data_IF_505309160014
#
_entry.id   IF_505309160014
#
_cell.length_a   1.000
_cell.length_b   1.000
_cell.length_c   1.000
_cell.angle_alpha   90.00
_cell.angle_beta   90.00
_cell.angle_gamma   90.00
#
_symmetry.space_group_name_H-M   'P 1'
#
loop_
_entity.id
_entity.type
_entity.pdbx_description
1 polymer ?
#
# COMPACT_ATOMS: atom_id res chain seq x y z
N UNK A 1 5.69 21.99 6.33
CA UNK A 1 7.05 21.82 5.16
C UNK A 1 6.69 20.47 4.57
N UNK A 2 6.44 19.45 5.30
CA UNK A 2 6.30 17.83 4.77
C UNK A 2 5.29 18.18 2.92
N UNK A 3 4.17 18.97 3.70
CA UNK A 3 2.88 18.90 3.07
C UNK A 3 3.59 19.99 0.98
N UNK A 4 4.05 20.83 2.01
CA UNK A 4 5.17 21.78 0.39
C UNK A 4 5.73 20.99 -0.07
N UNK A 5 6.17 19.71 0.57
CA UNK A 5 7.70 19.58 -0.37
C UNK A 5 6.93 18.11 -0.93
N UNK A 6 5.95 17.88 -0.16
CA UNK A 6 5.27 16.48 -1.43
C UNK A 6 4.84 16.84 -2.70
N UNK A 7 3.87 18.49 -2.38
CA UNK A 7 3.23 18.97 -3.70
C UNK A 7 4.70 19.93 -4.43
N UNK A 8 5.43 20.21 -4.58
CA UNK A 8 6.74 20.79 -5.02
C UNK A 8 7.05 19.98 -5.85
N UNK A 9 7.50 18.31 -5.04
CA UNK A 9 8.34 17.18 -5.56
C UNK A 9 9.63 17.06 -4.91
N UNK A 10 10.06 17.89 -3.66
CA UNK A 10 11.49 18.16 -2.66
C UNK A 10 11.33 16.98 -2.15
N UNK A 11 10.29 16.07 -2.07
CA UNK A 11 9.94 14.94 -1.27
C UNK A 11 10.13 13.77 -2.24
N UNK A 12 10.60 12.88 -2.62
CA UNK A 12 10.09 11.86 -3.10
C UNK A 12 9.20 10.48 -2.66
N UNK A 13 10.30 10.29 -1.42
CA UNK A 13 9.65 9.01 -0.40
C UNK A 13 9.26 9.92 0.73
N UNK A 14 8.18 9.26 1.17
CA UNK A 14 6.85 9.91 2.45
C UNK A 14 6.69 8.21 2.45
N UNK A 15 6.81 7.81 4.17
CA UNK A 15 6.23 6.76 4.60
C UNK A 15 5.13 7.60 5.88
N UNK A 16 3.63 6.97 6.10
CA UNK A 16 2.94 7.40 6.86
C UNK A 16 1.97 6.49 7.03
N UNK A 17 0.90 6.87 7.83
CA UNK A 17 -0.82 6.17 7.99
C UNK A 17 -1.89 6.56 6.97
N UNK A 18 -2.66 6.28 7.50
CA UNK A 18 -3.89 6.79 6.63
C UNK A 18 -4.06 8.52 6.53
N UNK A 19 -2.90 9.30 7.22
CA UNK A 19 -3.14 10.68 6.83
C UNK A 19 -2.80 11.08 5.70
N UNK A 20 -2.26 10.07 4.87
CA UNK A 20 -1.45 10.45 3.36
C UNK A 20 -2.78 10.38 2.70
N UNK A 21 -4.17 9.89 2.84
CA UNK A 21 -5.13 10.12 2.20
C UNK A 21 -5.91 10.89 1.81
N UNK A 22 -5.90 11.83 3.35
CA UNK A 22 -6.34 13.07 3.11
C UNK A 22 -6.34 13.91 2.20
N UNK A 23 -7.57 14.95 1.98
CA UNK A 23 -7.84 15.63 0.73
C UNK A 23 -6.46 16.39 0.21
N UNK A 24 -6.07 16.83 1.73
CA UNK A 24 -5.28 18.31 1.76
C UNK A 24 -3.74 17.57 1.58
N UNK A 25 -3.40 16.41 1.26
CA UNK A 25 -2.10 15.56 0.54
C UNK A 25 -2.34 16.02 -0.89
N UNK A 26 -1.15 16.65 -1.37
CA UNK A 26 -1.15 16.60 -2.79
C UNK A 26 0.17 16.17 -3.25
N UNK A 27 0.66 15.42 -4.05
CA UNK A 27 1.64 15.18 -4.79
C UNK A 27 2.45 15.24 -5.70
N UNK A 28 3.11 16.04 -6.25
CA UNK A 28 3.65 16.77 -7.33
C UNK A 28 3.24 15.24 -8.20
N UNK A 29 4.05 14.36 -8.14
CA UNK A 29 3.66 13.07 -9.29
C UNK A 29 3.67 11.84 -8.22
N UNK A 30 2.58 11.17 -8.06
CA UNK A 30 2.57 9.88 -7.56
C UNK A 30 2.45 9.18 -8.32
N UNK A 31 3.79 8.55 -8.78
CA UNK A 31 3.39 6.61 -9.71
C UNK A 31 3.81 6.10 -8.87
N UNK A 32 4.06 5.49 -7.58
CA UNK A 32 4.27 4.32 -6.71
C UNK A 32 3.47 4.85 -5.37
N UNK A 33 2.21 3.34 -5.25
CA UNK A 33 1.86 3.55 -3.69
C UNK A 33 2.02 2.23 -3.00
N UNK A 34 2.42 1.94 -1.82
CA UNK A 34 3.00 0.60 -1.42
C UNK A 34 1.81 0.76 -0.08
N UNK A 35 1.12 0.03 0.32
CA UNK A 35 0.25 -0.40 1.22
C UNK A 35 0.33 -1.47 2.18
N UNK A 36 0.88 -1.30 3.42
CA UNK A 36 1.40 -2.82 3.84
C UNK A 36 0.21 -2.77 5.28
N UNK A 37 0.11 -4.09 5.88
CA UNK A 37 -1.36 -4.78 6.11
C UNK A 37 -2.70 -4.07 5.96
N UNK A 38 -2.78 -4.42 4.48
CA UNK A 38 -4.04 -3.87 3.86
C UNK A 38 -5.09 -4.47 4.45
N UNK A 39 -5.32 -5.27 5.63
CA UNK A 39 -7.00 -5.78 6.52
C UNK A 39 -7.22 -4.36 7.13
N UNK A 40 -6.39 -3.16 7.27
CA UNK A 40 -6.73 -2.12 8.11
C UNK A 40 -6.67 -0.89 7.20
N UNK A 41 -6.98 -1.19 5.49
CA UNK A 41 -7.18 -0.17 5.54
C UNK A 41 -8.24 -0.65 3.96
N UNK A 42 -9.59 0.21 3.82
CA UNK A 42 -10.88 -0.43 3.04
C UNK A 42 -10.63 0.09 1.74
N UNK A 43 -11.28 -0.41 0.72
CA UNK A 43 -11.63 -0.39 -0.63
C UNK A 43 -12.20 1.55 -1.14
N UNK A 44 -12.19 2.18 0.15
CA UNK A 44 -12.27 3.43 -0.14
C UNK A 44 -11.15 4.10 -0.45
N UNK A 45 -10.32 4.16 0.72
CA UNK A 45 -8.92 4.39 1.05
C UNK A 45 -7.80 4.28 -0.53
N UNK A 46 -7.95 2.70 -0.91
CA UNK A 46 -7.54 2.80 -2.61
C UNK A 46 -7.77 3.01 -3.26
N UNK A 47 -8.61 3.64 -3.44
CA UNK A 47 -9.86 4.75 -4.78
C UNK A 47 -9.26 6.40 -4.32
N UNK A 48 -8.77 6.62 -3.14
CA UNK A 48 -8.47 7.83 -2.86
C UNK A 48 -6.84 7.75 -3.21
N UNK A 49 -6.02 7.14 -2.78
CA UNK A 49 -4.90 6.85 -3.48
C UNK A 49 -4.51 6.99 -4.85
N UNK A 50 -5.56 6.15 -6.01
CA UNK A 50 -5.63 6.39 -7.14
C UNK A 50 -5.68 7.29 -7.89
N UNK A 51 -6.64 8.11 -7.10
CA UNK A 51 -7.11 9.50 -7.35
C UNK A 51 -6.24 10.58 -7.26
N UNK A 52 -4.85 10.76 -6.40
CA UNK A 52 -4.07 11.71 -6.19
C UNK A 52 -2.83 11.51 -7.48
N UNK A 53 -2.81 10.60 -8.10
CA UNK A 53 -1.81 10.39 -9.18
C UNK A 53 -2.26 10.09 -10.70
N UNK A 54 -1.89 10.10 -11.70
CA UNK A 54 -2.37 9.73 -13.33
C UNK A 54 -2.04 8.36 -13.15
N UNK A 55 -2.88 7.36 -12.28
CA UNK A 55 -2.61 5.78 -12.45
C UNK A 55 -1.75 4.79 -12.08
N UNK A 56 -1.57 5.83 -10.49
CA UNK A 56 -0.40 4.82 -10.20
C UNK A 56 -0.01 3.65 -9.75
N UNK A 57 1.32 3.04 -10.16
CA UNK A 57 1.18 1.60 -9.75
C UNK A 57 1.23 1.50 -8.31
N UNK A 58 0.51 0.22 -7.65
CA UNK A 58 0.03 -0.05 -6.33
C UNK A 58 0.43 -1.16 -6.12
N UNK A 59 1.35 -1.83 -4.87
CA UNK A 59 1.73 -2.57 -4.10
C UNK A 59 0.85 -2.66 -3.05
N UNK A 60 0.30 -3.87 -2.69
CA UNK A 60 -0.44 -4.16 -1.45
C UNK A 60 0.15 -5.62 -1.40
N UNK A 61 0.14 -5.11 0.27
CA UNK A 61 1.28 -6.24 1.39
C UNK A 61 0.37 -6.33 2.29
N UNK A 62 0.44 -7.72 2.99
CA UNK A 62 0.14 -8.50 4.31
C UNK A 62 0.67 -9.83 4.72
N UNK A 63 0.92 -9.77 6.17
CA UNK A 63 1.50 -10.76 6.23
C UNK A 63 0.35 -12.12 6.87
N UNK A 64 -1.12 -11.72 7.01
CA UNK A 64 -2.33 -12.19 6.98
C UNK A 64 -2.28 -13.13 5.94
N UNK A 65 -2.36 -14.82 5.82
CA UNK A 65 -2.69 -15.17 4.43
C UNK A 65 -4.80 -14.97 4.04
N UNK A 66 -5.05 -14.34 3.88
CA UNK A 66 -6.19 -14.27 2.69
C UNK A 66 -6.65 -15.42 2.09
N UNK A 67 -7.65 -15.61 2.42
CA UNK A 67 -8.45 -16.65 1.57
C UNK A 67 -8.62 -16.41 0.15
N UNK A 68 -8.20 -17.75 -0.46
CA UNK A 68 -8.24 -17.45 -1.98
C UNK A 68 -9.21 -17.32 -2.51
N UNK A 69 -10.60 -17.46 -2.56
CA UNK A 69 -11.84 -16.93 -2.83
C UNK A 69 -11.73 -15.54 -2.43
N UNK A 70 -11.66 -14.97 -1.67
CA UNK A 70 -11.82 -13.85 -1.11
C UNK A 70 -10.53 -12.78 -1.98
N UNK A 71 -9.22 -13.61 -2.13
CA UNK A 71 -8.58 -12.70 -3.42
C UNK A 71 -8.96 -12.60 -4.34
N UNK A 72 -9.76 -13.75 -5.28
CA UNK A 72 -10.24 -13.54 -6.34
C UNK A 72 -11.56 -12.72 -6.71
N UNK A 73 -12.40 -12.67 -5.53
CA UNK A 73 -13.55 -11.23 -5.08
C UNK A 73 -13.21 -10.00 -5.40
N UNK A 74 -12.41 -9.52 -4.18
CA UNK A 74 -11.72 -8.36 -3.68
C UNK A 74 -10.55 -8.16 -4.25
N UNK A 75 -10.40 -8.54 -5.29
CA UNK A 75 -8.52 -8.26 -5.88
C UNK A 75 -8.46 -8.96 -7.29
N UNK A 76 -9.65 -9.88 -7.91
CA UNK A 76 -9.40 -10.53 -9.00
C UNK A 76 -8.55 -9.57 -10.35
N UNK A 77 -8.47 -7.95 -10.47
CA UNK A 77 -8.11 -7.69 -10.95
C UNK A 77 -6.65 -7.37 -10.76
N UNK A 78 -6.27 -7.44 -9.66
CA UNK A 78 -4.42 -7.83 -9.07
C UNK A 78 -4.18 -8.78 -9.27
N UNK A 79 -2.60 -9.02 -10.05
CA UNK A 79 -1.50 -10.05 -10.00
C UNK A 79 -1.43 -9.91 -8.78
N UNK A 80 -0.78 -11.45 -8.12
CA UNK A 80 -1.01 -12.15 -6.66
C UNK A 80 0.49 -12.22 -6.75
N UNK A 81 1.53 -12.06 -5.98
CA UNK A 81 2.97 -13.05 -5.67
C UNK A 81 2.44 -13.40 -4.13
N UNK A 82 2.92 -14.54 -3.47
CA UNK A 82 3.07 -14.68 -2.31
C UNK A 82 4.71 -15.81 -1.82
N UNK A 83 5.16 -14.99 -0.60
CA UNK A 83 6.25 -15.21 -0.17
C UNK A 83 6.41 -16.46 0.77
N UNK A 84 6.06 -17.20 0.47
CA UNK A 84 6.23 -19.04 1.56
C UNK A 84 7.03 -19.14 2.07
N UNK A 85 8.28 -18.97 1.89
CA UNK A 85 9.71 -19.05 2.56
C UNK A 85 9.64 -17.93 3.78
N UNK A 86 10.28 -19.15 4.90
CA UNK A 86 11.47 -17.69 5.66
C UNK A 86 12.67 -17.53 5.73
N UNK A 87 12.75 -16.23 5.81
CA UNK A 87 14.31 -15.80 5.91
C UNK A 87 15.38 -16.64 6.80
N UNK A 88 16.81 -16.64 6.35
CA UNK A 88 17.78 -17.48 6.65
C UNK A 88 17.56 -17.16 8.18
N UNK A 89 18.07 -18.39 9.00
CA UNK A 89 17.86 -18.01 10.28
C UNK A 89 16.96 -17.87 10.94
N UNK A 90 15.50 -17.73 10.95
CA UNK A 90 14.38 -17.74 11.39
C UNK A 90 13.98 -18.88 12.59
N UNK A 91 14.65 -18.79 13.79
CA UNK A 91 14.28 -19.66 14.38
C UNK A 91 12.86 -19.59 14.96
N UNK A 92 12.47 -21.23 14.77
CA UNK A 92 11.14 -21.68 15.59
C UNK A 92 10.38 -21.07 16.88
N UNK A 93 9.30 -20.38 16.51
CA UNK A 93 8.80 -19.88 17.67
C UNK A 93 8.16 -21.17 18.93
N UNK A 94 8.76 -20.83 20.14
CA UNK A 94 8.03 -22.09 20.90
C UNK A 94 6.49 -21.46 21.55
N UNK A 95 5.80 -21.96 20.94
CA UNK A 95 3.95 -21.77 21.44
C UNK A 95 3.87 -22.47 22.78
#
# INVERSE_FOLDING_TARGET
ETLAGLASGAIDIVVGTHALFQETVTFHDLVLAVIDEQHRFGVHQRLAITAKGDAPDMLVMTATPIPRTLVLTAFGDMDVSKLTEKPAGRQPIRT
#
